data_IF_596169114166
#
_entry.id   IF_596169114166
#
_cell.length_a   1.000
_cell.length_b   1.000
_cell.length_c   1.000
_cell.angle_alpha   90.00
_cell.angle_beta   90.00
_cell.angle_gamma   90.00
#
_symmetry.space_group_name_H-M   'P 1'
#
loop_
_entity.id
_entity.type
_entity.pdbx_description
1 polymer ?
#
# COMPACT_ATOMS: atom_id res chain seq x y z
N UNK A 1 -23.75 4.54 4.98
CA UNK A 1 -23.20 3.90 6.22
C UNK A 1 -21.93 4.61 6.69
N UNK A 2 -21.93 4.91 7.78
CA UNK A 2 -20.94 6.43 8.50
C UNK A 2 -19.81 5.59 8.92
N UNK A 3 -19.97 4.39 9.46
CA UNK A 3 -19.28 3.17 10.15
C UNK A 3 -18.52 2.52 9.19
N UNK A 4 -18.63 2.34 8.21
CA UNK A 4 -17.92 1.42 7.03
C UNK A 4 -16.78 2.91 6.53
N UNK A 5 -17.76 3.92 5.90
CA UNK A 5 -16.48 4.87 5.78
C UNK A 5 -15.21 5.25 6.71
N UNK A 6 -15.65 5.59 8.13
CA UNK A 6 -14.52 5.65 8.71
C UNK A 6 -13.84 4.48 8.86
N UNK A 7 -13.74 3.37 8.42
CA UNK A 7 -13.08 2.36 8.70
C UNK A 7 -12.19 2.34 7.68
N UNK A 8 -12.40 2.60 6.40
CA UNK A 8 -12.10 2.34 5.14
C UNK A 8 -11.03 3.80 5.34
N UNK A 9 -11.54 4.67 5.66
CA UNK A 9 -10.17 5.84 5.91
C UNK A 9 -9.05 5.53 7.11
N UNK A 10 -8.86 4.70 8.67
CA UNK A 10 -8.44 4.11 8.66
C UNK A 10 -7.06 3.38 8.26
N UNK A 11 -8.17 2.23 7.44
CA UNK A 11 -7.29 1.46 6.80
C UNK A 11 -6.70 1.94 5.94
N UNK A 12 -6.88 3.09 4.89
CA UNK A 12 -6.51 3.81 3.90
C UNK A 12 -5.07 4.54 4.57
N UNK A 13 -5.11 5.38 6.18
CA UNK A 13 -4.04 5.92 6.68
C UNK A 13 -2.99 4.70 7.28
N UNK A 14 -3.75 3.76 7.66
CA UNK A 14 -2.56 2.21 8.04
C UNK A 14 -1.92 2.00 6.32
N UNK A 15 -1.86 2.32 5.56
CA UNK A 15 -1.64 1.82 4.32
C UNK A 15 -0.29 2.25 4.25
N UNK A 16 -0.25 3.44 4.34
CA UNK A 16 0.75 4.16 4.14
C UNK A 16 2.23 3.51 4.85
N UNK A 17 1.59 3.64 6.06
CA UNK A 17 2.39 2.86 7.15
C UNK A 17 3.21 2.03 6.67
N UNK A 18 2.53 0.38 6.31
CA UNK A 18 2.70 -0.72 6.32
C UNK A 18 4.15 -0.54 4.77
N UNK A 19 3.08 0.09 3.48
CA UNK A 19 4.06 0.35 2.59
C UNK A 19 5.53 0.77 2.87
N UNK A 20 5.74 1.62 4.03
CA UNK A 20 6.66 2.06 4.59
C UNK A 20 7.64 0.66 5.20
N UNK A 21 7.08 0.54 6.14
CA UNK A 21 8.04 -1.06 6.89
C UNK A 21 8.31 -2.25 6.11
N UNK A 22 7.26 -2.23 5.52
CA UNK A 22 7.65 -3.26 4.89
C UNK A 22 8.80 -3.23 3.70
N UNK A 23 9.20 -1.99 3.09
CA UNK A 23 10.28 -1.70 2.14
C UNK A 23 11.47 -2.81 2.54
N UNK A 24 11.84 -3.25 1.79
CA UNK A 24 13.00 -4.26 1.44
C UNK A 24 14.19 -3.58 1.97
N UNK A 25 15.18 -4.31 2.95
CA UNK A 25 16.40 -4.42 3.47
C UNK A 25 17.49 -5.02 2.57
N UNK A 26 19.00 -4.32 2.30
CA UNK A 26 19.91 -4.35 2.07
C UNK A 26 20.32 -5.81 2.65
N UNK A 27 20.73 -7.25 1.55
CA UNK A 27 21.40 -8.23 1.34
C UNK A 27 21.73 -8.42 3.34
N UNK A 28 22.94 -7.61 3.19
CA UNK A 28 23.53 -7.90 4.69
C UNK A 28 22.82 -7.30 5.64
N UNK A 29 22.67 -7.71 6.78
CA UNK A 29 22.17 -6.85 7.91
C UNK A 29 22.90 -5.92 8.50
N UNK A 30 24.34 -5.55 8.39
CA UNK A 30 24.74 -4.86 8.64
C UNK A 30 24.28 -3.63 7.65
N UNK A 31 24.06 -4.04 6.55
CA UNK A 31 23.94 -2.52 5.34
C UNK A 31 22.54 -1.64 5.56
N UNK A 32 21.93 -2.25 6.28
CA UNK A 32 20.52 -1.00 6.90
C UNK A 32 19.46 -0.95 5.75
N UNK A 33 18.63 -0.59 6.18
CA UNK A 33 17.04 -0.04 5.52
C UNK A 33 17.62 0.46 3.87
N UNK A 34 16.96 0.15 2.43
CA UNK A 34 17.20 0.82 1.58
C UNK A 34 16.38 2.34 1.93
N UNK A 35 15.44 2.27 2.75
CA UNK A 35 14.63 3.93 3.66
C UNK A 35 15.71 4.92 3.89
N UNK A 36 15.81 5.94 3.47
CA UNK A 36 16.32 6.83 4.10
C UNK A 36 15.74 7.67 5.16
N UNK A 37 14.33 7.00 5.96
CA UNK A 37 13.69 7.52 6.44
C UNK A 37 14.18 6.48 7.99
N UNK A 38 14.75 6.98 9.29
CA UNK A 38 14.97 6.26 10.37
C UNK A 38 14.04 5.87 11.14
N UNK A 39 13.97 4.21 10.97
CA UNK A 39 13.04 3.57 11.76
C UNK A 39 11.89 4.12 12.55
N UNK A 40 12.48 5.04 13.68
CA UNK A 40 11.73 5.70 14.91
C UNK A 40 10.89 7.07 14.51
N UNK A 41 11.09 7.11 13.10
CA UNK A 41 10.38 8.18 12.27
C UNK A 41 9.32 8.06 11.22
N UNK A 42 9.35 6.93 10.70
CA UNK A 42 8.28 5.90 10.24
C UNK A 42 6.76 6.56 10.37
N UNK A 43 6.77 6.14 11.93
CA UNK A 43 5.41 6.29 12.10
C UNK A 43 4.71 7.80 12.33
N UNK A 44 5.77 8.69 12.22
CA UNK A 44 5.41 10.19 11.91
C UNK A 44 5.18 10.74 10.50
N UNK A 45 6.11 10.56 9.96
CA UNK A 45 6.55 10.84 8.55
C UNK A 45 5.46 9.88 7.38
N UNK A 46 5.42 8.43 7.78
CA UNK A 46 4.39 7.79 6.83
C UNK A 46 2.69 8.35 6.81
N UNK A 47 2.71 9.15 5.82
CA UNK A 47 1.31 9.96 5.61
C UNK A 47 1.32 9.80 3.86
N UNK A 48 0.23 10.29 3.65
CA UNK A 48 -0.33 10.31 1.89
C UNK A 48 0.95 11.60 1.62
N UNK A 49 1.20 12.70 1.71
CA UNK A 49 2.71 13.38 1.50
C UNK A 49 3.98 12.94 1.16
N UNK A 50 3.95 11.73 1.58
CA UNK A 50 5.14 10.70 1.41
C UNK A 50 4.85 10.31 -0.20
N UNK A 51 3.87 9.57 -0.36
CA UNK A 51 3.74 9.10 -1.58
C UNK A 51 3.09 10.30 -2.61
N UNK A 52 2.70 11.58 -2.53
CA UNK A 52 2.31 12.18 -3.68
C UNK A 52 3.64 12.77 -4.07
N UNK A 53 4.75 12.97 -3.35
CA UNK A 53 5.85 13.54 -4.30
C UNK A 53 6.64 12.54 -5.29
N UNK A 54 7.32 12.90 -5.91
CA UNK A 54 8.38 12.58 -6.79
C UNK A 54 9.85 11.89 -5.96
N UNK A 55 9.89 13.05 -4.38
CA UNK A 55 10.89 12.55 -3.59
C UNK A 55 10.74 10.88 -3.11
N UNK A 56 11.18 10.53 -3.83
CA UNK A 56 11.63 8.92 -3.51
C UNK A 56 12.35 8.80 -1.82
N UNK A 57 11.82 8.43 -0.51
CA UNK A 57 12.94 8.07 0.69
C UNK A 57 13.50 6.96 0.90
N UNK A 58 14.23 6.80 -0.84
CA UNK A 58 15.33 5.78 -0.69
C UNK A 58 17.18 5.85 -0.91
N UNK A 59 17.58 5.32 -0.57
CA UNK A 59 19.05 5.65 -0.72
C UNK A 59 19.28 5.51 -2.08
N UNK A 60 18.56 4.43 -2.41
CA UNK A 60 18.58 3.53 -3.87
C UNK A 60 17.34 2.80 -3.78
N UNK A 61 16.78 3.06 -5.41
CA UNK A 61 15.86 2.61 -6.14
C UNK A 61 15.89 2.48 -7.49
N UNK A 62 15.12 1.51 -8.02
CA UNK A 62 14.62 1.42 -9.28
C UNK A 62 13.20 2.04 -9.47
N UNK A 63 13.21 2.97 -10.36
CA UNK A 63 11.88 3.11 -10.89
C UNK A 63 11.34 2.89 -12.14
N UNK A 64 9.98 3.36 -12.11
CA UNK A 64 9.75 2.93 -13.80
C UNK A 64 8.22 3.58 -13.95
N UNK A 65 8.14 4.66 -15.17
CA UNK A 65 6.59 5.27 -15.12
C UNK A 65 5.89 4.64 -15.63
N UNK A 66 4.91 4.36 -15.19
CA UNK A 66 3.55 2.97 -15.16
C UNK A 66 2.41 3.97 -16.28
N UNK A 67 2.18 2.76 -17.04
CA UNK A 67 0.90 3.47 -17.69
C UNK A 67 -0.64 3.69 -17.11
N UNK A 68 -1.30 3.83 -17.55
CA UNK A 68 -3.32 4.16 -16.60
C UNK A 68 -3.36 2.57 -16.06
N UNK A 69 -2.91 1.86 -17.33
CA UNK A 69 -2.92 0.28 -17.40
C UNK A 69 -2.17 -0.44 -16.12
N UNK A 70 -0.75 0.08 -16.17
CA UNK A 70 -0.35 -0.20 -15.06
C UNK A 70 -0.83 0.28 -13.01
N UNK A 71 -0.66 1.33 -13.40
CA UNK A 71 -1.46 1.81 -12.57
C UNK A 71 -2.78 1.64 -11.65
N UNK A 72 -3.30 1.42 -12.50
CA UNK A 72 -4.61 0.41 -12.17
C UNK A 72 -4.57 -0.89 -12.02
N UNK A 73 -3.76 -1.58 -12.51
CA UNK A 73 -3.44 -3.15 -11.86
C UNK A 73 -2.65 -2.93 -10.37
N UNK A 74 -1.89 -1.55 -10.43
CA UNK A 74 -0.88 -1.90 -8.91
C UNK A 74 -2.42 -1.24 -7.65
N UNK A 75 -3.18 -0.38 -8.59
CA UNK A 75 -4.23 -0.50 -7.17
C UNK A 75 -4.96 -1.17 -6.91
N UNK A 76 -5.59 -2.56 -8.25
CA UNK A 76 -6.50 -3.88 -7.65
C UNK A 76 -5.44 -4.94 -6.95
N UNK A 77 -4.53 -4.51 -7.34
CA UNK A 77 -2.92 -5.90 -6.14
C UNK A 77 -3.05 -4.85 -4.68
N UNK A 78 -3.51 -3.60 -4.56
CA UNK A 78 -3.33 -3.09 -3.12
C UNK A 78 -4.75 -3.70 -2.34
N UNK A 79 -6.20 -3.02 -2.96
CA UNK A 79 -7.39 -2.94 -2.50
C UNK A 79 -7.76 -4.17 -3.55
N UNK A 80 -7.83 -5.55 -3.62
CA UNK A 80 -8.45 -6.17 -4.63
C UNK A 80 -9.91 -6.11 -4.11
N UNK A 81 -10.44 -6.68 -5.55
CA UNK A 81 -12.16 -6.81 -5.01
C UNK A 81 -12.42 -8.56 -5.00
N UNK A 82 -11.49 -9.21 -4.79
CA UNK A 82 -11.85 -10.61 -4.35
C UNK A 82 -10.24 -10.99 -3.83
N UNK A 83 -10.68 -11.52 -2.25
CA UNK A 83 -9.74 -11.94 -1.40
C UNK A 83 -9.20 -13.21 -2.52
N UNK A 84 -7.63 -13.39 -2.66
CA UNK A 84 -7.24 -14.65 -3.10
C UNK A 84 -6.73 -15.21 -1.51
N UNK A 85 -6.78 -16.98 -1.63
CA UNK A 85 -6.12 -17.10 -0.05
C UNK A 85 -5.06 -17.70 -0.91
N UNK A 86 -4.02 -17.38 -1.96
CA UNK A 86 -2.88 -17.37 -1.96
C UNK A 86 -1.48 -16.30 -1.10
N UNK A 87 -0.65 -16.91 -0.84
CA UNK A 87 0.24 -16.54 0.14
C UNK A 87 1.08 -14.97 -0.88
N UNK A 88 0.30 -13.94 -0.55
CA UNK A 88 1.03 -12.59 -0.92
C UNK A 88 2.13 -12.09 -0.60
N UNK A 89 3.76 -12.63 -0.17
CA UNK A 89 4.41 -11.63 0.42
C UNK A 89 4.13 -10.62 0.68
N UNK A 90 5.02 -9.83 2.23
CA UNK A 90 4.66 -9.03 2.69
C UNK A 90 3.30 -7.96 2.91
N UNK A 91 2.25 -8.37 2.17
CA UNK A 91 0.56 -8.14 2.26
C UNK A 91 0.08 -8.85 3.74
N UNK A 92 0.58 -10.39 3.75
CA UNK A 92 0.12 -10.61 4.82
C UNK A 92 0.95 -10.10 6.45
N UNK A 93 1.76 -9.62 6.15
CA UNK A 93 2.72 -8.65 7.50
C UNK A 93 1.86 -7.22 7.55
N UNK A 94 1.00 -6.69 6.73
CA UNK A 94 0.41 -5.23 6.67
C UNK A 94 -1.25 -5.30 7.75
N UNK A 95 -0.85 -4.44 8.33
CA UNK A 95 -1.89 -4.05 9.24
C UNK A 95 -3.10 -3.76 8.25
N UNK A 96 -3.12 -2.82 7.24
CA UNK A 96 -3.86 -2.36 6.34
C UNK A 96 -4.88 -3.19 5.86
N UNK A 97 -3.86 -4.68 5.62
CA UNK A 97 -4.34 -5.73 4.31
C UNK A 97 -5.29 -6.41 5.56
N UNK A 98 -4.70 -6.82 6.57
CA UNK A 98 -5.65 -7.67 7.37
C UNK A 98 -7.14 -6.73 7.71
N UNK A 99 -7.21 -5.78 8.07
CA UNK A 99 -8.20 -4.85 8.78
C UNK A 99 -9.26 -4.78 6.78
N UNK A 100 -8.65 -4.56 5.98
CA UNK A 100 -9.40 -4.48 4.47
C UNK A 100 -10.02 -5.79 4.31
N UNK A 101 -9.45 -6.93 4.50
CA UNK A 101 -9.77 -8.35 4.05
C UNK A 101 -11.13 -8.59 4.98
N UNK A 102 -10.84 -8.17 6.21
CA UNK A 102 -11.72 -8.41 7.38
C UNK A 102 -13.00 -7.60 7.21
N UNK A 103 -12.95 -6.54 6.89
CA UNK A 103 -13.48 -5.80 6.11
C UNK A 103 -14.58 -6.14 5.33
N UNK A 104 -13.95 -6.46 3.75
CA UNK A 104 -14.43 -7.11 2.51
C UNK A 104 -15.64 -8.36 3.17
N UNK A 105 -14.63 -9.16 3.98
CA UNK A 105 -15.95 -10.13 4.35
C UNK A 105 -17.00 -10.07 4.90
N UNK A 106 -16.86 -8.58 5.59
CA UNK A 106 -19.16 -8.38 6.62
C UNK A 106 -19.41 -7.50 5.55
N UNK A 107 -18.66 -6.74 5.01
CA UNK A 107 -19.48 -6.11 3.82
C UNK A 107 -20.34 -6.40 2.21
N UNK A 108 -21.49 -5.86 1.75
CA UNK A 108 -21.87 -6.08 0.74
C UNK A 108 -20.71 -5.66 -0.48
N UNK A 109 -21.03 -6.59 -1.71
CA UNK A 109 -20.22 -6.56 -2.88
C UNK A 109 -20.45 -5.10 -3.37
N UNK A 110 -21.52 -4.47 -2.99
CA UNK A 110 -22.37 -3.06 -3.62
C UNK A 110 -21.52 -1.90 -3.04
N UNK A 111 -21.47 -2.11 -1.17
CA UNK A 111 -20.76 -1.17 -0.83
C UNK A 111 -18.89 -1.49 -0.80
N UNK A 112 -18.65 -2.51 -1.14
CA UNK A 112 -17.23 -2.45 -1.73
C UNK A 112 -16.59 -1.99 -2.84
N UNK A 113 -17.55 -1.93 -3.80
CA UNK A 113 -17.00 -1.16 -5.15
C UNK A 113 -17.43 0.59 -4.71
N UNK A 114 -18.33 1.05 -4.11
CA UNK A 114 -18.15 2.12 -3.47
C UNK A 114 -17.51 2.75 -2.41
N UNK A 115 -16.32 1.96 -1.51
CA UNK A 115 -15.13 1.85 -0.96
C UNK A 115 -14.33 1.77 -2.20
N UNK A 116 -13.77 0.90 -3.42
CA UNK A 116 -13.12 1.46 -4.07
C UNK A 116 -13.04 2.35 -4.71
N UNK A 117 -14.06 2.89 -5.21
CA UNK A 117 -14.31 3.69 -5.77
C UNK A 117 -13.58 5.23 -5.16
N UNK A 118 -13.92 5.19 -3.72
CA UNK A 118 -13.58 6.26 -2.91
C UNK A 118 -11.99 6.14 -2.32
N UNK A 119 -11.43 5.04 -2.72
CA UNK A 119 -9.90 4.93 -2.42
C UNK A 119 -9.40 5.30 -3.88
N UNK A 120 -10.04 4.72 -4.23
CA UNK A 120 -9.35 5.15 -6.13
C UNK A 120 -9.06 6.75 -6.48
N UNK A 121 -9.91 7.27 -5.85
CA UNK A 121 -9.69 9.04 -6.05
C UNK A 121 -8.37 9.70 -5.32
N UNK A 122 -8.58 9.04 -3.71
CA UNK A 122 -7.20 9.34 -3.21
C UNK A 122 -6.00 8.36 -3.55
N UNK A 123 -5.86 7.13 -3.86
CA UNK A 123 -4.54 6.77 -4.96
C UNK A 123 -4.13 7.28 -5.85
N UNK A 124 -5.38 7.97 -7.03
CA UNK A 124 -4.57 8.61 -8.15
C UNK A 124 -4.50 10.39 -7.59
N UNK A 125 -4.19 10.43 -6.35
CA UNK A 125 -3.61 11.61 -6.19
C UNK A 125 -2.20 11.53 -5.80
N UNK A 126 -1.34 9.68 -5.75
CA UNK A 126 -0.30 9.65 -5.54
C UNK A 126 0.45 9.79 -6.56
N UNK A 127 1.87 10.24 -6.33
CA UNK A 127 3.19 10.04 -7.37
C UNK A 127 3.56 9.06 -7.19
N UNK A 128 3.55 7.91 -6.19
CA UNK A 128 4.48 6.64 -6.45
C UNK A 128 3.83 5.51 -5.46
N UNK A 129 4.19 4.22 -6.18
CA UNK A 129 3.77 2.91 -4.81
C UNK A 129 5.08 2.05 -5.27
N UNK A 130 4.95 0.85 -4.60
CA UNK A 130 5.49 0.01 -4.84
C UNK A 130 5.25 -0.53 -6.00
N UNK A 131 6.16 -0.95 -6.61
CA UNK A 131 6.39 -2.02 -7.75
C UNK A 131 5.76 -3.24 -7.53
N UNK A 132 4.26 -3.51 -7.19
CA UNK A 132 4.17 -4.82 -7.07
C UNK A 132 4.18 -5.77 -8.05
N UNK A 133 4.06 -7.52 -7.53
CA UNK A 133 3.85 -8.18 -8.46
C UNK A 133 2.36 -9.21 -8.33
N UNK A 134 2.27 -10.02 -8.74
CA UNK A 134 1.38 -11.16 -8.87
C UNK A 134 1.56 -11.35 -7.25
N UNK A 135 2.47 -11.76 -6.46
CA UNK A 135 2.62 -12.71 -5.10
C UNK A 135 3.37 -11.56 -4.38
N UNK A 136 3.63 -10.19 -4.64
CA UNK A 136 4.64 -9.11 -3.65
C UNK A 136 4.37 -8.24 -3.73
N UNK A 137 4.27 -7.56 -2.55
CA UNK A 137 4.07 -5.89 -2.55
C UNK A 137 5.28 -5.19 -3.36
N UNK A 138 6.66 -5.41 -2.78
CA UNK A 138 7.75 -4.74 -3.23
C UNK A 138 8.39 -6.03 -3.89
N UNK A 139 9.15 -5.39 -5.17
CA UNK A 139 10.18 -6.40 -5.65
C UNK A 139 11.63 -5.96 -6.00
N UNK A 140 12.30 -6.39 -5.32
CA UNK A 140 14.10 -6.23 -5.25
C UNK A 140 14.85 -7.36 -6.54
#
# INVERSE_FOLDING_TARGET
>A
DPTGSKRIAKIYEQFFLDIIEEAPNRKSAQDGSYLSIPACMRNELARPELLQTADLPFTQVQYRVCTDAQWTMHFDRFFPTSIETAKRQNFGRCTYYADYTALCSVITKKSLLRALRVLRVEFDKLAWVPFTQSDRMWTT
#
